data_IF_650482115772
#
_entry.id   IF_650482115772
#
_cell.length_a   1.000
_cell.length_b   1.000
_cell.length_c   1.000
_cell.angle_alpha   90.00
_cell.angle_beta   90.00
_cell.angle_gamma   90.00
#
_symmetry.space_group_name_H-M   'P 1'
#
loop_
_entity.id
_entity.type
_entity.pdbx_description
1 polymer ?
#
# COMPACT_ATOMS: atom_id res chain seq x y z
N UNK A 1 -3.04 16.83 -9.00
CA UNK A 1 -1.95 16.50 -9.42
C UNK A 1 -1.45 17.78 -11.04
N UNK A 2 -2.48 17.21 -11.76
CA UNK A 2 -1.74 17.65 -12.96
C UNK A 2 -1.58 19.48 -12.67
N UNK A 3 -2.09 19.97 -11.70
CA UNK A 3 -1.77 21.58 -12.06
C UNK A 3 -0.30 21.89 -11.35
N UNK A 4 0.37 21.11 -10.88
CA UNK A 4 1.75 21.19 -10.34
C UNK A 4 1.31 21.96 -8.94
N UNK A 5 0.21 22.05 -8.27
CA UNK A 5 0.58 23.01 -7.11
C UNK A 5 0.47 22.08 -5.98
N UNK A 6 0.53 21.19 -6.32
CA UNK A 6 0.51 19.86 -4.61
C UNK A 6 1.84 18.93 -4.95
N UNK A 7 2.57 19.29 -3.79
CA UNK A 7 3.84 18.20 -3.69
C UNK A 7 3.72 17.62 -3.36
N UNK A 8 2.58 16.78 -2.51
CA UNK A 8 2.53 15.25 -1.66
C UNK A 8 0.70 14.80 -1.70
N UNK A 9 0.75 13.91 -2.22
CA UNK A 9 -0.45 12.89 -1.82
C UNK A 9 -0.22 11.46 -1.16
N UNK A 10 -1.11 11.62 -0.55
CA UNK A 10 -1.51 10.05 0.71
C UNK A 10 -2.68 10.07 0.09
N UNK A 11 -2.70 8.41 -0.57
CA UNK A 11 -4.12 7.98 -0.87
C UNK A 11 -4.17 6.58 0.54
N UNK A 12 -5.13 6.87 1.23
CA UNK A 12 -5.52 5.60 2.14
C UNK A 12 -6.88 5.34 1.74
N UNK A 13 -7.48 4.28 1.89
CA UNK A 13 -6.16 3.26 1.71
C UNK A 13 -6.71 2.38 0.20
N UNK A 14 -5.64 2.31 -0.49
CA UNK A 14 -5.91 1.37 -1.90
C UNK A 14 -6.99 0.41 -1.97
N UNK A 15 -7.38 0.11 -0.71
CA UNK A 15 -9.23 -0.72 -0.37
C UNK A 15 -9.79 -0.03 -0.68
N UNK A 16 -9.88 1.02 -0.44
CA UNK A 16 -11.00 1.75 -0.68
C UNK A 16 -11.28 2.31 -2.09
N UNK A 17 -9.97 1.93 -3.09
CA UNK A 17 -10.51 2.38 -4.37
C UNK A 17 -11.08 1.70 -5.24
N UNK A 18 -12.64 1.40 -5.13
CA UNK A 18 -13.52 0.55 -5.83
C UNK A 18 -13.43 0.75 -7.45
N UNK A 19 -13.37 -0.21 -8.14
CA UNK A 19 -13.78 0.07 -9.80
C UNK A 19 -15.17 0.72 -9.93
N UNK A 20 -15.75 1.34 -10.52
CA UNK A 20 -16.96 1.97 -10.66
C UNK A 20 -17.92 0.93 -10.90
N UNK A 21 -17.58 0.17 -11.91
CA UNK A 21 -18.19 -1.58 -12.63
C UNK A 21 -18.67 -2.64 -11.47
N UNK A 22 -17.89 -2.35 -10.11
CA UNK A 22 -18.15 -3.09 -9.05
C UNK A 22 -19.50 -2.31 -8.33
N UNK A 23 -19.51 -1.06 -8.17
CA UNK A 23 -19.81 -0.19 -7.57
C UNK A 23 -21.76 -0.22 -8.30
N UNK A 24 -21.75 -0.54 -9.44
CA UNK A 24 -23.16 -0.43 -10.38
C UNK A 24 -23.48 -1.64 -10.44
N UNK A 25 -22.59 -2.84 -10.52
CA UNK A 25 -22.90 -4.74 -10.18
C UNK A 25 -23.86 -4.70 -9.30
N UNK A 26 -24.64 -5.59 -9.85
CA UNK A 26 -25.44 -6.65 -9.28
C UNK A 26 -25.24 -7.16 -7.88
N UNK A 27 -26.15 -7.44 -6.96
CA UNK A 27 -25.37 -7.98 -5.63
C UNK A 27 -24.64 -9.63 -6.01
N UNK A 28 -23.77 -10.57 -5.98
CA UNK A 28 -22.87 -11.69 -6.36
C UNK A 28 -22.78 -11.76 -7.75
N UNK A 29 -22.45 -10.46 -8.37
CA UNK A 29 -21.45 -10.55 -9.63
C UNK A 29 -20.28 -10.05 -9.40
N UNK A 30 -19.09 -11.16 -9.87
CA UNK A 30 -18.19 -11.47 -9.59
C UNK A 30 -17.33 -10.93 -10.89
N UNK A 31 -16.43 -9.80 -10.35
CA UNK A 31 -15.41 -9.39 -11.83
C UNK A 31 -13.91 -9.40 -11.34
N UNK A 32 -13.62 -10.43 -11.62
CA UNK A 32 -12.11 -10.86 -11.10
C UNK A 32 -11.32 -10.37 -11.65
N UNK A 33 -10.17 -9.66 -11.14
CA UNK A 33 -8.90 -8.99 -11.79
C UNK A 33 -9.19 -7.42 -12.20
N UNK A 34 -10.65 -6.92 -11.82
CA UNK A 34 -11.31 -5.42 -12.10
C UNK A 34 -10.53 -4.73 -11.81
N UNK A 35 -10.13 -4.52 -10.07
CA UNK A 35 -9.75 -3.99 -9.39
C UNK A 35 -7.89 -3.83 -9.76
N UNK A 36 -7.41 -4.89 -10.30
CA UNK A 36 -5.79 -4.83 -10.42
C UNK A 36 -5.38 -4.38 -11.89
N UNK A 37 -6.55 -4.75 -12.72
CA UNK A 37 -6.18 -4.00 -14.27
C UNK A 37 -6.81 -2.52 -14.30
N UNK A 38 -7.47 -1.65 -13.65
CA UNK A 38 -7.89 -0.37 -13.62
C UNK A 38 -6.84 0.20 -12.99
N UNK A 39 -6.49 -0.49 -11.73
CA UNK A 39 -4.78 0.11 -11.05
C UNK A 39 -4.22 0.22 -12.06
N UNK A 40 -3.56 -0.93 -12.67
CA UNK A 40 -2.50 -0.85 -13.35
C UNK A 40 -2.57 0.15 -14.35
N UNK A 41 -3.69 0.36 -15.00
CA UNK A 41 -3.85 1.47 -16.27
C UNK A 41 -4.43 2.71 -15.46
N UNK A 42 -4.29 3.43 -14.10
CA UNK A 42 -4.35 4.01 -13.36
C UNK A 42 -2.74 4.88 -13.12
N UNK A 43 -1.94 3.58 -12.55
CA UNK A 43 -0.84 3.70 -12.33
C UNK A 43 -0.31 4.54 -13.47
N UNK A 44 -0.15 3.94 -14.60
CA UNK A 44 0.29 4.23 -15.87
C UNK A 44 -0.14 5.45 -15.98
N UNK A 45 -0.76 6.58 -15.94
CA UNK A 45 -1.15 7.38 -16.16
C UNK A 45 -0.42 8.37 -15.24
N UNK A 46 -0.78 7.99 -14.13
CA UNK A 46 -0.24 8.87 -12.58
C UNK A 46 0.92 8.69 -13.01
N UNK A 47 1.97 7.94 -13.17
CA UNK A 47 3.74 7.88 -13.72
C UNK A 47 3.79 8.80 -14.17
N UNK A 48 3.56 9.14 -15.81
CA UNK A 48 3.32 10.71 -16.27
C UNK A 48 3.33 11.43 -15.55
N UNK A 49 2.09 11.95 -15.10
CA UNK A 49 1.90 12.83 -14.52
C UNK A 49 2.94 13.58 -13.07
N UNK A 50 3.38 12.16 -12.35
CA UNK A 50 4.30 12.62 -11.37
C UNK A 50 5.63 12.94 -12.19
N UNK A 51 5.96 12.72 -13.54
CA UNK A 51 7.58 13.06 -14.01
C UNK A 51 7.13 14.54 -14.19
N UNK A 52 5.92 14.85 -14.72
CA UNK A 52 5.87 16.50 -14.70
C UNK A 52 5.73 17.38 -13.87
N UNK A 53 4.83 16.65 -12.81
CA UNK A 53 4.64 17.76 -11.77
C UNK A 53 5.68 17.96 -10.63
N UNK A 54 6.36 16.50 -10.17
CA UNK A 54 7.26 16.71 -9.28
C UNK A 54 6.64 16.32 -8.46
N UNK A 55 5.65 15.81 -7.99
CA UNK A 55 4.38 15.26 -7.28
C UNK A 55 4.78 13.69 -5.87
N UNK A 56 5.31 14.31 -4.91
CA UNK A 56 5.35 12.72 -4.53
C UNK A 56 3.92 12.09 -3.74
N UNK A 57 3.75 10.76 -4.73
CA UNK A 57 2.69 10.03 -4.44
C UNK A 57 2.58 9.16 -3.35
N UNK A 58 2.25 8.72 -2.10
CA UNK A 58 2.36 7.42 -1.15
C UNK A 58 1.36 6.78 -1.05
N UNK A 59 0.95 5.55 -1.36
CA UNK A 59 -0.20 4.37 -1.03
C UNK A 59 -0.20 3.97 0.15
N UNK A 60 -0.83 4.03 0.81
CA UNK A 60 -1.35 2.86 1.76
C UNK A 60 -1.82 2.10 1.75
N UNK A 61 -1.27 0.84 2.01
CA UNK A 61 -2.28 -0.45 1.61
C UNK A 61 -2.10 -1.52 3.09
N UNK A 62 -3.06 -2.11 2.84
CA UNK A 62 -3.20 -3.63 3.95
C UNK A 62 -2.97 -4.68 3.45
N UNK A 63 -2.05 -5.31 4.19
CA UNK A 63 -2.04 -6.72 4.22
C UNK A 63 -3.18 -7.50 3.97
N UNK A 64 -3.49 -8.75 3.12
CA UNK A 64 -4.21 -9.48 3.68
C UNK A 64 -3.78 -11.06 3.49
N UNK A 65 -4.87 -11.88 3.83
CA UNK A 65 -4.13 -13.25 3.82
C UNK A 65 -4.92 -13.65 2.43
N UNK A 66 -4.40 -14.57 1.43
CA UNK A 66 -4.63 -15.42 0.72
C UNK A 66 -5.59 -17.28 0.66
N UNK A 67 -6.71 -17.12 1.11
CA UNK A 67 -6.90 -18.77 1.72
C UNK A 67 -6.58 -20.01 0.61
N UNK A 68 -6.26 -20.75 1.25
CA UNK A 68 -6.10 -22.34 0.47
C UNK A 68 -4.41 -22.24 0.16
N UNK A 69 -3.71 -21.64 -0.13
CA UNK A 69 -1.99 -21.06 -0.27
C UNK A 69 -1.74 -22.11 0.76
N UNK A 70 -1.39 -23.28 0.62
CA UNK A 70 -0.48 -24.04 1.03
C UNK A 70 1.20 -24.24 1.29
N UNK A 71 1.41 -23.35 -0.21
CA UNK A 71 2.84 -23.16 0.02
C UNK A 71 3.32 -21.39 -0.48
N UNK A 72 4.55 -21.39 0.25
CA UNK A 72 4.96 -19.70 -0.12
C UNK A 72 4.41 -19.32 1.12
N UNK A 73 4.24 -17.81 1.05
CA UNK A 73 4.13 -16.23 1.56
C UNK A 73 2.12 -16.72 1.09
N UNK A 74 1.52 -16.83 1.95
CA UNK A 74 -0.23 -16.63 2.16
C UNK A 74 -0.60 -14.90 1.85
N UNK A 75 0.29 -13.91 2.10
CA UNK A 75 0.58 -12.25 2.47
C UNK A 75 0.38 -12.21 0.85
N UNK A 76 -1.09 -11.09 0.37
CA UNK A 76 -1.04 -10.24 -0.20
C UNK A 76 -1.76 -8.87 -0.13
N UNK A 77 -1.44 -7.71 -0.86
CA UNK A 77 -1.92 -6.73 -1.07
C UNK A 77 -3.14 -6.24 -2.19
N UNK A 78 -3.81 -5.26 -1.57
CA UNK A 78 -5.25 -4.96 -2.23
C UNK A 78 -4.52 -4.64 -3.56
N UNK A 79 -5.06 -4.30 -4.63
CA UNK A 79 -5.38 -3.90 -6.02
C UNK A 79 -4.03 -4.46 -7.03
N UNK A 80 -3.63 -6.12 -6.60
CA UNK A 80 -2.89 -6.84 -7.37
C UNK A 80 -1.12 -6.57 -7.57
N UNK A 81 -0.21 -6.71 -8.44
CA UNK A 81 0.72 -6.63 -8.73
C UNK A 81 0.83 -5.13 -8.95
N UNK A 82 0.36 -4.32 -9.32
CA UNK A 82 0.58 -3.09 -10.30
C UNK A 82 1.49 -2.26 -9.44
N UNK A 83 1.20 -2.08 -8.59
CA UNK A 83 2.33 -1.08 -7.44
C UNK A 83 2.84 -1.70 -6.66
N UNK A 84 3.71 -2.90 -6.90
CA UNK A 84 4.53 -3.42 -6.83
C UNK A 84 5.70 -3.11 -7.90
N UNK A 85 4.94 -2.99 -9.05
CA UNK A 85 5.53 -3.05 -10.07
C UNK A 85 6.22 -1.35 -10.18
N UNK A 86 4.99 -0.56 -10.18
CA UNK A 86 5.04 1.09 -9.92
C UNK A 86 5.96 1.60 -9.19
N UNK A 87 6.08 1.25 -7.65
CA UNK A 87 6.62 1.81 -6.99
C UNK A 87 7.77 1.98 -6.63
N UNK A 88 8.31 3.03 -6.63
CA UNK A 88 10.31 3.25 -6.98
C UNK A 88 10.29 2.95 -5.24
N UNK A 89 9.47 3.20 -3.99
CA UNK A 89 9.95 2.59 -2.50
C UNK A 89 8.67 1.50 -1.88
N UNK A 90 9.16 0.57 -1.50
CA UNK A 90 8.40 -0.55 -0.91
C UNK A 90 8.48 -0.42 0.90
N UNK A 91 7.57 -0.04 1.73
CA UNK A 91 8.15 -0.16 3.06
C UNK A 91 6.89 -1.49 3.48
N UNK A 92 7.50 -2.42 4.07
CA UNK A 92 6.72 -3.28 4.97
C UNK A 92 6.84 -2.49 6.47
N UNK A 93 5.92 -2.24 7.29
CA UNK A 93 5.26 -1.63 8.08
C UNK A 93 4.36 -2.57 8.98
N UNK A 94 5.22 -2.85 10.25
CA UNK A 94 4.48 -4.24 11.82
C UNK A 94 4.82 -3.75 13.10
N UNK A 95 3.56 -3.95 13.47
CA UNK A 95 3.72 -3.63 14.75
C UNK A 95 3.74 -4.63 15.39
N UNK A 96 5.05 -5.48 16.39
CA UNK A 96 6.02 -6.37 16.55
C UNK A 96 5.94 -6.24 18.34
N UNK A 97 5.20 -5.28 18.99
CA UNK A 97 4.78 -5.33 20.22
C UNK A 97 4.20 -4.46 21.14
N UNK A 98 3.95 -4.13 22.36
CA UNK A 98 3.60 -3.41 22.80
C UNK A 98 3.89 -2.85 24.10
N UNK A 99 3.45 -1.55 24.19
CA UNK A 99 4.39 -0.86 25.08
C UNK A 99 3.40 -0.20 26.37
N UNK A 100 3.79 -1.03 27.67
CA UNK A 100 3.05 -0.82 28.49
C UNK A 100 3.69 0.01 29.58
N UNK A 101 2.43 0.82 30.88
CA UNK A 101 3.15 1.87 31.73
C UNK A 101 2.31 0.71 33.15
N UNK A 102 2.65 0.27 33.98
CA UNK A 102 1.71 -0.68 34.73
C UNK A 102 0.97 -2.13 33.76
N UNK A 103 -0.27 -1.73 33.69
CA UNK A 103 -1.22 -2.76 33.30
C UNK A 103 -2.02 -2.22 32.03
N UNK A 104 -1.11 -0.42 31.52
CA UNK A 104 -2.25 0.17 30.81
C UNK A 104 -0.93 0.07 29.32
N UNK A 105 -1.68 0.02 28.14
CA UNK A 105 -0.93 0.09 26.94
C UNK A 105 -0.79 1.31 26.71
N UNK A 106 0.16 2.12 26.58
CA UNK A 106 0.79 3.11 26.22
C UNK A 106 0.88 3.82 24.63
N UNK A 107 1.50 2.82 24.36
CA UNK A 107 2.34 2.51 23.04
C UNK A 107 2.68 1.32 22.14
N UNK A 108 3.07 1.18 21.02
CA UNK A 108 3.80 0.15 20.62
C UNK A 108 5.13 0.33 19.55
N UNK A 109 5.74 -0.95 19.47
CA UNK A 109 7.00 -0.96 18.98
C UNK A 109 6.82 -1.63 17.49
N UNK A 110 7.07 -0.90 16.64
CA UNK A 110 7.04 -0.64 15.19
C UNK A 110 8.48 -1.11 14.51
N UNK A 111 8.36 -2.47 13.25
CA UNK A 111 9.41 -2.11 12.36
C UNK A 111 8.60 -2.29 11.34
N UNK A 112 9.73 -0.92 10.80
CA UNK A 112 9.99 -0.63 9.09
C UNK A 112 10.86 -1.56 8.42
N UNK A 113 10.20 -2.49 7.25
CA UNK A 113 11.26 -3.07 6.29
C UNK A 113 11.11 -2.62 5.02
N UNK A 114 12.36 -1.98 4.21
CA UNK A 114 12.34 -1.85 3.57
C UNK A 114 12.23 -2.92 2.23
N UNK A 115 11.48 -3.12 1.61
CA UNK A 115 11.35 -4.02 0.46
C UNK A 115 11.58 -4.45 -0.82
N UNK A 116 11.74 -2.69 -0.88
CA UNK A 116 12.13 -2.42 -2.27
C UNK A 116 12.55 -1.05 -2.56
N UNK A 117 13.53 -0.71 -3.35
CA UNK A 117 14.27 0.58 -3.03
C UNK A 117 14.74 0.66 -4.80
N UNK A 118 14.52 1.76 -5.54
CA UNK A 118 14.81 2.19 -7.19
C UNK A 118 16.06 2.85 -6.43
N UNK A 119 16.04 3.44 -5.56
CA UNK A 119 17.31 4.94 -4.94
C UNK A 119 18.02 4.74 -4.33
N UNK A 120 18.31 3.45 -3.63
CA UNK A 120 19.12 3.16 -2.88
C UNK A 120 18.91 1.66 -2.24
N UNK A 121 20.13 1.16 -2.04
CA UNK A 121 20.10 -0.27 -1.45
C UNK A 121 19.19 -0.46 -0.37
N UNK A 122 18.23 -1.47 -0.74
CA UNK A 122 16.84 -2.14 -0.26
C UNK A 122 17.19 -3.34 0.94
N UNK A 123 16.21 -3.57 1.57
CA UNK A 123 16.46 -4.35 2.77
C UNK A 123 16.95 -4.00 4.20
N UNK A 124 16.97 -3.01 4.49
CA UNK A 124 17.43 -2.32 5.95
C UNK A 124 15.92 -2.17 6.53
N UNK A 125 16.10 -2.55 7.35
CA UNK A 125 14.72 -2.01 8.65
C UNK A 125 15.41 -1.17 10.28
N UNK A 126 14.19 -0.92 10.28
CA UNK A 126 14.03 0.10 11.68
C UNK A 126 13.28 -0.42 12.57
N UNK A 127 13.18 0.25 13.97
CA UNK A 127 12.92 -0.38 14.75
C UNK A 127 12.35 0.60 15.81
N UNK A 128 11.55 0.77 15.77
CA UNK A 128 10.80 2.81 17.27
C UNK A 128 9.79 2.27 17.57
N UNK A 129 9.13 3.25 18.80
CA UNK A 129 8.39 3.27 19.40
C UNK A 129 7.60 4.22 19.06
N UNK A 130 5.81 3.74 19.16
CA UNK A 130 4.96 4.78 18.73
C UNK A 130 4.05 4.86 19.72
N UNK A 131 3.94 6.18 20.41
CA UNK A 131 3.13 6.56 22.03
C UNK A 131 2.23 7.30 21.47
N UNK A 132 1.26 6.77 22.35
CA UNK A 132 -0.24 7.16 22.03
C UNK A 132 -0.71 7.93 22.85
#
# INVERSE_FOLDING_TARGET
>A
MRSGSIDLIVVDSVAALTPKAELEGEMGDSLPGLQARLMSQALRKLTANIKKTNTMVIFINQIRMKIGVMFGNPETTTGGNALKFYASVRLDIRRIGSIKDRDEVVGNTTRVKVVKNKVAPPFKQVEFDIMY
#
